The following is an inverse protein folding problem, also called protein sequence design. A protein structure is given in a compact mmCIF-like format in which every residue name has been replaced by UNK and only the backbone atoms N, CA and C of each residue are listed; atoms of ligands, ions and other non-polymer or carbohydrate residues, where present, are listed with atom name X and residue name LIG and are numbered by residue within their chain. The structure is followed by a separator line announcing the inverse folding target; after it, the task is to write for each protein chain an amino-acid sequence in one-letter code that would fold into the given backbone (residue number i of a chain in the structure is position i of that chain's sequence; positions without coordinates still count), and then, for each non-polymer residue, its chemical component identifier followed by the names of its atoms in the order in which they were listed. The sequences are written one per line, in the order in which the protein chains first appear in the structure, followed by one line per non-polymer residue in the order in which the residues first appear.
data_IF_027663656247
#
_entry.id   IF_027663656247
#
_cell.length_a   1.000
_cell.length_b   1.000
_cell.length_c   1.000
_cell.angle_alpha   90.00
_cell.angle_beta   90.00
_cell.angle_gamma   90.00
#
_symmetry.space_group_name_H-M   'P 1'
#
loop_
_entity.id
_entity.type
_entity.pdbx_description
1 polymer ?
#
# COMPACT_ATOMS: atom_id res chain seq x y z
N UNK A 1 -26.44 33.91 7.08
CA UNK A 1 -26.25 32.58 6.61
C UNK A 1 -23.74 32.92 6.33
N UNK A 2 -23.17 32.90 7.33
CA UNK A 2 -21.80 33.47 7.18
C UNK A 2 -21.28 32.01 6.90
N UNK A 3 -20.72 32.20 5.52
CA UNK A 3 -19.64 31.22 5.04
C UNK A 3 -18.04 31.85 5.58
N UNK A 4 -17.83 31.05 6.73
CA UNK A 4 -16.36 31.17 6.63
C UNK A 4 -15.59 30.31 6.05
N UNK A 5 -14.62 30.70 5.35
CA UNK A 5 -13.62 30.31 4.89
C UNK A 5 -12.57 29.69 5.55
N UNK A 6 -12.32 28.43 5.14
CA UNK A 6 -10.78 27.99 5.59
C UNK A 6 -9.97 28.89 6.10
N UNK A 7 -9.49 29.40 7.34
CA UNK A 7 -8.13 29.89 7.50
C UNK A 7 -6.75 29.70 6.73
N UNK A 8 -6.48 30.06 5.91
CA UNK A 8 -5.10 30.17 5.02
C UNK A 8 -4.31 30.31 6.40
N UNK A 9 -3.61 29.38 6.65
CA UNK A 9 -2.85 29.34 8.08
C UNK A 9 -1.81 30.25 7.69
N UNK A 10 -0.75 30.80 8.13
CA UNK A 10 1.14 31.59 7.34
C UNK A 10 1.47 29.96 7.24
N UNK A 11 1.76 29.62 5.76
CA UNK A 11 2.82 28.03 6.31
C UNK A 11 4.08 28.94 7.29
N UNK A 12 4.49 28.53 8.12
CA UNK A 12 5.91 28.95 9.06
C UNK A 12 7.08 28.07 8.00
N UNK A 13 7.75 28.25 8.02
CA UNK A 13 9.27 27.52 7.55
C UNK A 13 9.39 27.02 8.64
N UNK A 14 8.80 25.55 8.77
CA UNK A 14 9.53 24.55 9.91
C UNK A 14 10.69 23.61 9.14
N UNK A 15 11.63 24.25 9.33
CA UNK A 15 13.36 23.06 8.89
C UNK A 15 13.35 22.02 9.76
N UNK A 16 11.98 21.44 9.93
CA UNK A 16 11.75 19.49 10.37
C UNK A 16 10.79 19.16 10.08
N UNK A 17 10.49 19.33 8.35
CA UNK A 17 8.96 18.95 7.60
C UNK A 17 9.87 17.82 7.37
N UNK A 18 9.42 16.84 7.00
CA UNK A 18 8.97 15.39 6.54
C UNK A 18 8.26 15.71 5.20
N UNK A 19 8.58 15.75 4.04
CA UNK A 19 7.40 15.70 2.93
C UNK A 19 7.53 14.04 2.29
N UNK A 20 6.18 13.68 2.48
CA UNK A 20 5.67 12.09 1.63
C UNK A 20 5.32 12.32 0.00
N UNK A 21 6.10 12.08 -0.83
CA UNK A 21 5.89 13.19 -2.69
C UNK A 21 5.45 11.92 -2.96
N UNK A 22 4.44 11.70 -3.41
CA UNK A 22 3.19 11.18 -4.38
C UNK A 22 2.43 11.28 -5.43
N UNK A 23 2.59 10.92 -6.45
CA UNK A 23 1.24 11.24 -7.75
C UNK A 23 0.39 10.41 -7.84
N UNK A 24 -1.00 10.64 -7.13
CA UNK A 24 -2.19 9.63 -6.97
C UNK A 24 -3.12 10.19 -7.94
N UNK A 25 -3.47 9.82 -8.99
CA UNK A 25 -4.33 9.72 -9.67
C UNK A 25 -5.74 8.76 -9.13
N UNK A 26 -5.48 7.41 -9.17
CA UNK A 26 -6.04 6.41 -8.60
C UNK A 26 -5.46 5.57 -7.01
N UNK A 27 -6.94 5.40 -6.69
CA UNK A 27 -6.48 4.84 -5.32
C UNK A 27 -6.25 3.80 -4.98
N UNK A 28 -4.87 2.98 -4.39
CA UNK A 28 -4.62 1.49 -4.70
C UNK A 28 -3.58 1.13 -3.56
N UNK A 29 -3.04 0.19 -3.32
CA UNK A 29 -1.82 -0.38 -2.39
C UNK A 29 -0.65 0.79 -1.99
N UNK A 30 -0.59 1.74 -3.09
CA UNK A 30 0.80 2.77 -2.39
C UNK A 30 0.09 3.51 -1.92
N UNK A 31 -0.76 4.64 -2.31
CA UNK A 31 -1.49 5.76 -1.30
C UNK A 31 -2.40 4.83 0.03
N UNK A 32 -2.27 3.39 0.35
CA UNK A 32 -3.05 2.97 1.57
C UNK A 32 -1.15 2.82 2.34
N UNK A 33 -0.19 2.64 2.02
CA UNK A 33 0.81 2.55 2.10
C UNK A 33 1.18 4.11 2.89
N UNK A 34 1.38 4.66 1.67
CA UNK A 34 1.61 6.44 2.21
C UNK A 34 1.02 7.09 3.62
N UNK A 35 -0.69 6.23 3.14
CA UNK A 35 -1.33 6.99 4.54
C UNK A 35 -0.95 6.21 5.32
N UNK A 36 -0.84 5.39 5.60
CA UNK A 36 -0.74 4.07 6.93
C UNK A 36 1.17 4.65 7.19
N UNK A 37 1.94 5.05 6.31
CA UNK A 37 3.24 5.46 6.51
C UNK A 37 3.26 7.26 7.41
N UNK A 38 2.30 7.70 7.01
CA UNK A 38 1.93 9.33 7.67
C UNK A 38 1.81 9.17 8.87
N UNK A 39 0.75 8.25 9.29
CA UNK A 39 -0.26 8.11 10.53
C UNK A 39 0.89 7.63 11.61
N UNK A 40 1.72 6.62 11.20
CA UNK A 40 2.82 6.21 11.51
C UNK A 40 3.87 7.14 12.49
N UNK A 41 4.31 8.04 11.18
CA UNK A 41 5.66 8.99 11.65
C UNK A 41 4.74 10.35 11.79
N UNK A 42 3.64 10.39 12.53
CA UNK A 42 2.59 11.66 13.11
C UNK A 42 2.78 10.87 14.64
N UNK A 43 2.37 9.78 14.81
CA UNK A 43 2.10 9.11 15.70
C UNK A 43 3.21 9.12 16.62
N UNK A 44 4.66 8.29 16.30
CA UNK A 44 6.28 8.36 16.64
C UNK A 44 6.66 9.59 16.81
N UNK A 45 7.00 10.82 16.01
CA UNK A 45 7.07 11.49 15.54
C UNK A 45 6.84 12.42 17.06
N UNK A 46 5.91 12.88 17.72
CA UNK A 46 5.95 13.33 19.48
C UNK A 46 7.15 13.30 20.06
N UNK A 47 8.33 12.38 19.25
CA UNK A 47 9.49 11.93 20.37
C UNK A 47 10.53 13.34 19.65
N UNK A 48 10.13 13.23 18.16
CA UNK A 48 11.46 14.12 17.23
C UNK A 48 11.08 14.87 16.96
N UNK A 49 10.13 16.31 17.27
CA UNK A 49 9.59 17.57 16.81
C UNK A 49 9.78 17.73 15.31
N UNK A 50 9.55 16.84 14.88
CA UNK A 50 9.04 16.60 13.01
C UNK A 50 8.27 16.88 12.87
N UNK A 51 7.41 17.64 11.47
CA UNK A 51 6.04 17.21 11.10
C UNK A 51 6.05 16.92 9.64
N UNK A 52 4.97 16.21 9.48
CA UNK A 52 4.66 15.12 8.56
C UNK A 52 3.92 15.59 7.75
N UNK A 53 4.46 15.85 6.13
CA UNK A 53 3.57 16.42 5.20
C UNK A 53 3.18 15.55 3.82
N UNK A 54 2.22 15.16 3.33
CA UNK A 54 1.82 14.74 2.01
C UNK A 54 1.90 15.94 0.94
N UNK A 55 2.69 15.51 -0.15
CA UNK A 55 2.76 16.38 -1.16
C UNK A 55 2.21 15.74 -2.13
N UNK A 56 1.06 16.28 -2.81
CA UNK A 56 0.95 16.00 -3.92
C UNK A 56 1.65 16.54 -5.39
N UNK A 57 1.81 15.78 -6.11
CA UNK A 57 2.45 16.14 -7.38
C UNK A 57 1.55 17.11 -8.22
N UNK A 58 -0.14 16.41 -8.37
CA UNK A 58 -0.81 16.76 -9.28
C UNK A 58 -2.34 17.11 -8.63
N UNK A 59 -2.57 18.10 -8.73
CA UNK A 59 -4.32 18.27 -8.73
C UNK A 59 -4.89 17.88 -10.02
N UNK A 60 -5.77 17.07 -9.29
CA UNK A 60 -6.55 15.98 -10.50
C UNK A 60 -7.87 16.86 -10.47
N UNK A 61 -8.79 16.86 -11.38
CA UNK A 61 -10.15 17.05 -11.63
C UNK A 61 -11.12 16.08 -12.63
N UNK A 62 -11.69 14.96 -11.92
CA UNK A 62 -12.25 15.29 -10.42
C UNK A 62 -10.91 14.91 -9.24
N UNK A 63 -11.19 15.71 -8.29
CA UNK A 63 -10.22 15.73 -7.33
C UNK A 63 -10.16 13.66 -6.94
N UNK A 64 -8.75 13.64 -6.54
CA UNK A 64 -8.53 12.29 -6.43
C UNK A 64 -8.91 11.79 -5.21
N UNK A 65 -9.01 10.41 -4.92
CA UNK A 65 -9.95 9.81 -3.81
C UNK A 65 -8.65 9.76 -2.29
N UNK A 66 -7.76 10.04 -2.84
CA UNK A 66 -6.55 10.33 -1.52
C UNK A 66 -7.12 11.33 -0.56
N UNK A 67 -7.66 12.39 -1.28
CA UNK A 67 -7.94 13.92 -0.54
C UNK A 67 -8.98 13.62 0.32
N UNK A 68 -9.67 12.99 -0.04
CA UNK A 68 -10.60 12.61 1.08
C UNK A 68 -10.60 11.75 2.57
N UNK A 69 -9.62 10.97 2.00
CA UNK A 69 -9.12 10.30 3.13
C UNK A 69 -7.87 10.74 3.86
N UNK A 70 -7.44 11.61 3.08
CA UNK A 70 -6.18 12.98 3.94
C UNK A 70 -6.97 13.81 4.84
N UNK A 71 -8.58 14.19 4.67
CA UNK A 71 -9.35 15.29 5.20
C UNK A 71 -9.76 14.23 6.38
N UNK A 72 -10.57 13.26 6.26
CA UNK A 72 -10.70 12.38 7.27
C UNK A 72 -9.86 11.76 7.98
N UNK A 73 -9.00 11.81 7.75
CA UNK A 73 -7.35 11.22 9.13
C UNK A 73 -7.04 12.50 9.38
N UNK A 74 -7.21 13.65 8.82
CA UNK A 74 -6.11 14.93 9.43
C UNK A 74 -5.12 15.17 9.40
N UNK A 75 -4.81 14.29 8.12
CA UNK A 75 -3.05 14.19 7.53
C UNK A 75 -2.97 15.34 7.01
N UNK A 76 -1.65 16.20 7.19
CA UNK A 76 -1.26 17.50 6.59
C UNK A 76 -0.94 17.12 5.43
N UNK A 77 -1.25 17.91 4.24
CA UNK A 77 -0.93 17.89 2.35
C UNK A 77 -1.35 18.93 2.18
N UNK A 78 -0.66 19.17 0.91
CA UNK A 78 -0.56 20.09 0.33
C UNK A 78 -0.13 19.61 -1.20
N UNK A 79 -0.73 20.53 -2.45
CA UNK A 79 -0.12 20.69 -3.49
C UNK A 79 1.07 21.32 -4.11
N UNK A 80 1.31 20.49 -4.72
CA UNK A 80 3.20 20.64 -5.27
C UNK A 80 3.09 22.25 -5.68
N UNK A 81 2.11 22.75 -6.71
CA UNK A 81 1.33 23.79 -7.14
C UNK A 81 1.49 25.03 -6.52
N UNK A 82 0.83 24.67 -5.34
CA UNK A 82 0.58 25.67 -4.38
C UNK A 82 1.65 26.35 -3.82
N UNK A 83 2.67 25.30 -3.11
CA UNK A 83 3.48 24.92 -2.44
C UNK A 83 4.74 26.27 -3.46
N UNK A 84 4.86 26.00 -4.95
CA UNK A 84 5.71 26.83 -5.94
C UNK A 84 4.96 28.09 -5.66
N UNK A 85 3.24 28.49 -6.02
CA UNK A 85 2.70 29.49 -5.98
C UNK A 85 3.68 30.83 -5.07
N UNK A 86 3.72 30.17 -3.40
CA UNK A 86 4.25 30.93 -2.55
C UNK A 86 5.51 31.17 -2.76
N UNK A 87 6.16 30.67 -3.64
CA UNK A 87 7.77 31.13 -3.80
C UNK A 87 7.48 32.20 -4.82
N UNK A 88 7.39 32.35 -5.64
CA UNK A 88 7.27 33.24 -6.32
C UNK A 88 6.77 32.93 -7.98
N UNK A 89 5.21 32.90 -7.76
CA UNK A 89 4.58 33.42 -9.51
C UNK A 89 4.71 31.78 -10.16
N UNK A 90 4.07 31.73 -10.80
CA UNK A 90 3.43 30.31 -11.31
C UNK A 90 3.78 29.48 -12.37
N UNK A 91 4.90 29.33 -12.95
CA UNK A 91 5.04 28.40 -14.35
C UNK A 91 6.34 27.50 -14.42
N UNK A 92 5.98 26.36 -14.32
CA UNK A 92 6.90 25.27 -14.51
C UNK A 92 6.27 24.29 -14.59
N UNK A 93 7.13 22.79 -14.48
CA UNK A 93 6.85 21.86 -14.58
C UNK A 93 6.97 20.76 -12.98
N UNK A 94 6.79 20.07 -12.74
CA UNK A 94 6.80 19.61 -11.77
C UNK A 94 7.98 19.55 -10.78
N UNK A 95 9.31 19.40 -12.07
CA UNK A 95 10.30 19.36 -11.44
C UNK A 95 11.14 20.90 -10.96
N UNK A 96 11.02 21.87 -11.87
CA UNK A 96 10.55 23.34 -11.46
C UNK A 96 9.96 23.91 -10.02
N UNK A 97 8.70 23.17 -9.74
CA UNK A 97 8.07 23.76 -9.15
C UNK A 97 8.69 22.53 -7.67
N UNK A 98 8.97 21.79 -7.37
CA UNK A 98 9.55 21.47 -6.42
C UNK A 98 11.10 21.70 -6.39
N UNK A 99 11.77 22.17 -6.76
CA UNK A 99 13.29 22.70 -6.45
C UNK A 99 13.13 24.19 -6.39
N UNK A 100 11.97 25.63 -6.36
CA UNK A 100 11.46 25.70 -6.22
C UNK A 100 10.59 25.60 -4.19
N UNK A 101 9.85 25.11 -3.99
CA UNK A 101 9.29 24.54 -3.01
C UNK A 101 10.46 23.95 -1.72
N UNK A 102 11.31 23.33 -2.20
CA UNK A 102 12.54 22.78 -1.62
C UNK A 102 13.36 24.10 -1.11
N UNK A 103 13.39 24.95 -2.17
CA UNK A 103 14.57 26.08 -1.78
C UNK A 103 14.15 27.01 -0.62
N UNK A 104 12.59 27.39 -0.78
CA UNK A 104 12.13 28.02 0.28
C UNK A 104 11.88 27.08 1.59
N UNK A 105 11.14 26.39 1.53
CA UNK A 105 10.89 25.40 2.92
C UNK A 105 11.62 24.66 3.40
N UNK A 106 12.30 24.40 2.22
CA UNK A 106 14.25 23.72 3.00
C UNK A 106 13.65 22.37 3.83
N UNK A 107 12.40 21.45 3.70
CA UNK A 107 12.12 20.20 4.16
C UNK A 107 13.53 19.55 4.36
N UNK A 108 13.54 18.50 5.63
CA UNK A 108 14.61 18.18 6.01
C UNK A 108 14.95 16.89 5.52
N UNK A 109 13.74 16.30 4.76
CA UNK A 109 13.64 14.73 3.94
C UNK A 109 12.31 15.15 2.88
N UNK A 110 12.50 14.49 2.00
CA UNK A 110 11.89 14.03 0.63
C UNK A 110 11.54 12.63 0.63
N UNK A 111 10.71 12.05 1.02
CA UNK A 111 10.76 10.65 0.66
C UNK A 111 9.48 10.46 -0.47
N UNK A 112 9.75 9.97 -1.65
CA UNK A 112 9.08 9.90 -2.94
C UNK A 112 8.69 8.21 -2.60
N UNK A 113 7.46 8.50 -3.73
CA UNK A 113 6.56 7.06 -3.58
C UNK A 113 6.03 6.85 -4.54
N UNK A 114 6.35 5.88 -5.82
CA UNK A 114 6.08 5.73 -7.16
C UNK A 114 6.63 5.98 -8.06
N UNK A 115 7.16 5.83 -8.94
CA UNK A 115 8.08 6.43 -10.43
C UNK A 115 8.26 7.64 -10.68
N UNK A 116 7.12 8.29 -10.90
CA UNK A 116 6.97 9.80 -11.14
C UNK A 116 7.31 10.43 -10.27
N UNK A 117 7.08 10.50 -8.77
CA UNK A 117 7.52 11.11 -7.62
C UNK A 117 8.88 11.09 -7.23
N UNK A 118 9.70 10.10 -7.57
CA UNK A 118 10.67 9.46 -7.48
C UNK A 118 11.55 10.25 -7.93
N UNK A 119 11.24 9.99 -10.12
CA UNK A 119 12.09 10.50 -10.82
C UNK A 119 12.19 12.49 -10.61
N UNK A 120 11.11 12.78 -10.45
CA UNK A 120 10.88 14.18 -9.74
C UNK A 120 11.47 14.89 -8.62
N UNK A 121 12.05 13.69 -7.66
CA UNK A 121 12.43 13.72 -6.40
C UNK A 121 13.55 13.91 -6.26
N UNK A 122 14.38 13.15 -7.31
CA UNK A 122 16.37 13.07 -7.41
C UNK A 122 16.28 14.23 -8.08
N UNK A 123 15.94 14.89 -9.04
CA UNK A 123 16.27 15.65 -9.57
C UNK A 123 16.57 17.03 -8.90
N UNK A 124 16.20 17.21 -7.66
CA UNK A 124 16.91 18.39 -6.67
C UNK A 124 18.31 17.88 -6.37
N UNK A 125 18.33 16.82 -6.57
CA UNK A 125 20.45 16.42 -6.22
C UNK A 125 21.02 16.76 -7.25
N UNK A 126 20.77 16.94 -8.58
CA UNK A 126 21.61 17.26 -9.22
C UNK A 126 22.43 19.09 -9.59
N UNK A 127 23.08 19.26 -9.56
CA UNK A 127 23.76 20.82 -9.80
C UNK A 127 22.72 21.35 -10.11
N UNK A 128 23.04 22.78 -9.54
CA UNK A 128 23.51 23.23 -8.69
C UNK A 128 22.40 23.02 -7.73
N UNK A 129 23.47 22.65 -6.81
CA UNK A 129 22.66 21.70 -5.49
C UNK A 129 22.43 22.83 -4.18
N UNK A 130 21.05 23.17 -4.01
CA UNK A 130 20.85 24.59 -3.48
C UNK A 130 20.51 24.24 -1.56
N UNK A 131 20.41 23.23 -1.00
CA UNK A 131 19.73 22.38 -0.36
C UNK A 131 20.26 21.15 0.38
N UNK A 132 20.25 20.78 1.64
CA UNK A 132 20.52 19.42 2.33
C UNK A 132 19.58 18.73 2.20
N UNK A 133 18.20 18.53 1.89
CA UNK A 133 17.23 18.19 1.80
C UNK A 133 17.91 16.72 1.19
N UNK A 134 17.53 15.78 2.81
CA UNK A 134 17.99 14.07 1.84
C UNK A 134 17.01 13.96 1.00
N UNK A 135 16.85 13.19 0.13
CA UNK A 135 16.22 12.35 -0.94
C UNK A 135 15.79 10.58 -0.79
N UNK A 136 14.87 10.24 -0.30
CA UNK A 136 14.51 8.80 -0.28
C UNK A 136 13.40 8.10 -0.98
N UNK A 137 13.50 7.32 -1.87
CA UNK A 137 12.83 6.99 -2.26
C UNK A 137 12.38 5.09 -2.46
N UNK A 138 10.97 4.81 -1.96
CA UNK A 138 10.64 3.26 -1.89
C UNK A 138 9.82 3.17 -3.27
N UNK A 139 10.38 1.53 -3.27
CA UNK A 139 10.20 0.75 -4.90
C UNK A 139 9.26 -0.16 -4.19
N UNK A 140 7.72 -0.23 -4.90
CA UNK A 140 6.49 -0.78 -4.58
C UNK A 140 5.98 -2.13 -5.72
N UNK A 141 6.74 -1.40 -6.76
CA UNK A 141 6.37 -2.53 -8.18
C UNK A 141 7.16 -3.35 -8.48
N UNK A 142 7.22 -4.75 -8.22
CA UNK A 142 8.07 -6.04 -8.29
C UNK A 142 7.79 -6.48 -9.83
N UNK A 143 6.58 -6.07 -10.58
CA UNK A 143 6.33 -6.21 -11.61
C UNK A 143 6.88 -5.80 -12.52
N UNK A 144 7.64 -6.15 -13.78
CA UNK A 144 7.66 -4.76 -15.06
C UNK A 144 6.22 -4.71 -15.93
N UNK A 145 5.94 -3.04 -15.95
CA UNK A 145 4.99 -2.65 -16.66
C UNK A 145 5.43 -2.75 -18.28
N UNK A 146 4.22 -2.38 -18.83
CA UNK A 146 4.49 -2.69 -20.27
C UNK A 146 4.10 -0.56 -20.88
N UNK A 147 4.62 -0.98 -22.41
CA UNK A 147 4.69 0.43 -22.71
C UNK A 147 5.49 1.88 -22.02
N UNK A 148 4.73 3.07 -22.26
CA UNK A 148 5.43 4.12 -21.64
C UNK A 148 5.82 4.23 -20.03
N UNK A 149 4.95 3.09 -19.38
CA UNK A 149 5.45 2.98 -17.93
C UNK A 149 6.86 2.28 -17.83
N UNK A 150 7.07 1.49 -18.64
CA UNK A 150 8.18 0.49 -18.95
C UNK A 150 9.77 1.34 -18.84
N UNK A 151 9.24 2.19 -19.52
CA UNK A 151 10.72 3.37 -19.66
C UNK A 151 10.95 4.49 -18.44
N UNK A 152 9.71 4.98 -17.80
CA UNK A 152 9.89 5.84 -16.92
C UNK A 152 10.27 4.57 -15.68
N UNK A 153 9.47 3.43 -15.09
CA UNK A 153 10.46 2.47 -14.36
C UNK A 153 11.77 2.15 -14.28
N UNK A 154 12.40 1.74 -15.10
CA UNK A 154 13.64 1.46 -15.95
C UNK A 154 14.08 2.96 -15.53
N UNK A 155 13.87 4.13 -16.04
CA UNK A 155 14.54 5.30 -15.53
C UNK A 155 14.68 5.35 -13.79
N UNK A 156 13.23 5.33 -13.26
CA UNK A 156 13.55 5.22 -12.27
C UNK A 156 14.42 4.39 -11.22
N UNK A 157 14.61 3.67 -11.65
CA UNK A 157 15.40 2.24 -11.34
C UNK A 157 16.90 2.57 -11.19
N UNK A 158 17.28 2.72 -12.65
CA UNK A 158 18.60 3.07 -12.98
C UNK A 158 19.17 3.98 -12.49
N UNK A 159 18.18 5.14 -12.28
CA UNK A 159 18.77 6.41 -11.38
C UNK A 159 19.09 6.45 -9.79
N UNK A 160 18.43 5.24 -9.27
CA UNK A 160 18.30 5.05 -7.75
C UNK A 160 19.67 5.90 -6.86
N UNK A 161 21.13 5.39 -7.31
CA UNK A 161 22.11 6.01 -6.80
C UNK A 161 21.81 7.69 -7.01
N UNK A 162 21.40 8.60 -7.25
CA UNK A 162 20.79 10.08 -7.21
C UNK A 162 20.26 9.50 -5.86
N UNK A 163 19.47 8.77 -5.44
CA UNK A 163 18.79 8.83 -3.89
C UNK A 163 19.69 8.62 -2.73
N UNK A 164 19.54 9.11 -1.77
CA UNK A 164 20.62 9.46 -0.37
C UNK A 164 20.10 7.72 0.55
N UNK A 165 18.52 7.26 -0.17
CA UNK A 165 18.74 6.16 0.21
C UNK A 165 17.91 5.60 -0.26
N UNK A 166 17.69 4.22 -0.72
CA UNK A 166 16.89 3.50 -2.00
C UNK A 166 16.19 2.30 -0.81
N UNK A 167 14.93 2.45 -0.16
CA UNK A 167 14.30 1.34 -0.11
C UNK A 167 13.51 0.61 -1.14
N UNK A 168 13.36 -0.91 -0.43
CA UNK A 168 12.50 -1.65 -1.19
C UNK A 168 11.41 -2.76 -0.40
N UNK A 169 10.32 -3.30 -0.80
CA UNK A 169 9.14 -3.54 -0.32
C UNK A 169 9.59 -5.48 -0.11
N UNK A 170 10.05 -5.85 -1.51
CA UNK A 170 10.41 -7.17 -1.48
C UNK A 170 11.80 -7.35 -2.39
N UNK A 171 12.61 -8.76 -2.10
CA UNK A 171 14.14 -9.26 -3.07
C UNK A 171 13.50 -9.22 -3.89
N UNK A 172 12.79 -9.06 -4.51
CA UNK A 172 12.45 -9.14 -6.59
C UNK A 172 12.82 -7.84 -6.48
N UNK A 173 12.28 -6.55 -5.88
CA UNK A 173 12.78 -5.35 -6.19
C UNK A 173 14.58 -4.94 -5.83
N UNK A 174 14.54 -5.29 -5.03
CA UNK A 174 15.68 -5.32 -4.55
C UNK A 174 17.10 -5.86 -6.13
N UNK A 175 17.03 -6.81 -6.21
CA UNK A 175 17.39 -7.37 -7.21
C UNK A 175 17.08 -6.55 -8.69
N UNK A 176 16.65 -5.80 -8.74
CA UNK A 176 16.14 -4.33 -9.74
C UNK A 176 16.92 -3.70 -9.56
N UNK A 177 16.71 -2.82 -8.43
CA UNK A 177 17.55 -2.05 -7.96
C UNK A 177 18.56 -1.89 -7.86
N UNK A 178 19.97 -1.23 -9.16
CA UNK A 178 21.25 -1.01 -8.88
C UNK A 178 21.82 -0.47 -7.56
N UNK A 179 21.15 0.36 -7.18
CA UNK A 179 22.05 0.91 -5.97
C UNK A 179 22.25 0.30 -4.90
N UNK A 180 22.76 0.10 -3.74
CA UNK A 180 22.64 -0.33 -2.29
C UNK A 180 21.20 0.24 -1.69
N UNK A 181 20.33 -1.08 -1.30
CA UNK A 181 18.80 -0.80 -1.10
C UNK A 181 19.00 -1.37 0.48
N UNK A 182 17.63 -0.59 1.33
CA UNK A 182 17.51 -1.24 2.08
C UNK A 182 15.72 -2.08 2.37
N UNK A 183 15.58 -2.83 3.03
CA UNK A 183 14.15 -3.54 3.03
C UNK A 183 13.55 -2.90 4.06
N UNK A 184 12.24 -2.87 3.79
CA UNK A 184 11.44 -2.17 4.54
C UNK A 184 10.20 -2.66 4.23
N UNK A 185 9.26 -3.57 5.21
CA UNK A 185 8.14 -3.97 5.07
C UNK A 185 6.70 -3.06 5.36
N UNK A 186 5.67 -3.01 4.58
CA UNK A 186 4.58 -2.46 4.37
C UNK A 186 4.26 -2.86 5.79
N UNK A 187 3.17 -1.63 6.88
CA UNK A 187 3.05 -2.00 7.76
C UNK A 187 1.17 -1.78 8.06
N UNK A 188 0.73 -1.74 8.92
CA UNK A 188 -0.50 -1.93 8.98
C UNK A 188 -1.17 -1.40 10.43
N UNK A 189 -1.81 0.07 10.34
CA UNK A 189 -2.31 0.47 12.22
C UNK A 189 -3.25 -0.72 12.12
N UNK A 190 -3.09 -0.83 13.75
CA UNK A 190 -4.00 -2.07 14.46
C UNK A 190 -5.24 -1.36 14.72
N UNK A 191 -6.16 -2.05 14.54
CA UNK A 191 -7.67 -1.40 14.49
C UNK A 191 -8.15 -0.94 15.89
N UNK A 192 -8.80 0.08 16.33
CA UNK A 192 -9.31 -0.11 17.92
C UNK A 192 -10.47 -0.44 17.26
N UNK A 193 -10.78 -1.67 18.19
CA UNK A 193 -12.16 -2.52 18.44
C UNK A 193 -12.29 -3.84 17.43
N UNK A 194 -11.64 -4.41 17.40
CA UNK A 194 -11.53 -5.61 16.67
C UNK A 194 -12.90 -6.41 17.11
N UNK A 195 -13.71 -6.32 16.19
CA UNK A 195 -14.88 -6.89 15.93
C UNK A 195 -14.92 -8.61 15.18
N UNK A 196 -14.94 -9.46 16.06
CA UNK A 196 -14.91 -10.66 15.75
C UNK A 196 -16.06 -10.90 15.82
N UNK A 197 -16.56 -10.96 14.02
CA UNK A 197 -18.19 -11.60 13.79
C UNK A 197 -17.83 -12.86 14.05
N UNK A 198 -18.66 -13.64 13.97
CA UNK A 198 -18.70 -15.21 14.44
C UNK A 198 -18.69 -15.64 12.97
N UNK A 199 -18.09 -16.42 12.65
CA UNK A 199 -18.41 -17.15 11.47
C UNK A 199 -19.44 -17.78 10.62
N UNK A 200 -20.55 -17.36 10.35
CA UNK A 200 -21.64 -18.08 10.29
C UNK A 200 -21.30 -18.81 9.02
N UNK A 201 -22.20 -19.92 9.17
CA UNK A 201 -22.64 -20.78 8.00
C UNK A 201 -23.62 -20.05 6.78
N UNK A 202 -23.38 -19.47 5.12
CA UNK A 202 -21.97 -19.96 4.63
C UNK A 202 -21.09 -19.22 5.12
N UNK A 203 -19.88 -19.86 4.77
CA UNK A 203 -18.48 -19.11 4.90
C UNK A 203 -18.72 -18.08 3.64
N UNK A 204 -17.89 -17.03 4.04
CA UNK A 204 -17.62 -15.70 3.15
C UNK A 204 -16.00 -16.13 2.50
N UNK A 205 -15.85 -16.02 1.66
CA UNK A 205 -14.21 -16.21 1.32
C UNK A 205 -14.40 -14.51 0.21
N UNK A 206 -13.33 -14.04 0.64
CA UNK A 206 -12.95 -12.44 0.33
C UNK A 206 -11.90 -12.76 -1.03
N UNK A 207 -11.88 -11.92 -2.16
CA UNK A 207 -10.47 -11.45 -2.59
C UNK A 207 -11.02 -10.10 -2.83
N UNK A 208 -9.83 -9.14 -2.45
CA UNK A 208 -9.69 -7.78 -2.39
C UNK A 208 -8.72 -7.43 -2.96
N UNK A 209 -8.46 -6.44 -4.29
CA UNK A 209 -7.89 -6.06 -5.15
C UNK A 209 -7.96 -5.57 -6.47
N UNK A 210 -7.08 -4.91 -7.08
CA UNK A 210 -7.20 -4.64 -8.26
C UNK A 210 -7.83 -6.15 -9.15
N UNK A 211 -8.65 -6.20 -10.46
CA UNK A 211 -8.92 -7.26 -11.23
C UNK A 211 -8.36 -7.39 -12.29
N UNK A 212 -6.95 -7.36 -12.03
CA UNK A 212 -5.76 -7.45 -13.27
C UNK A 212 -5.07 -8.84 -13.44
N UNK A 213 -4.11 -9.13 -13.92
CA UNK A 213 -3.79 -10.84 -14.91
C UNK A 213 -2.79 -10.94 -13.53
N UNK A 214 -2.07 -10.30 -12.77
CA UNK A 214 -1.39 -10.20 -11.66
C UNK A 214 -1.53 -10.38 -10.39
N UNK A 215 -3.46 -9.98 -10.09
CA UNK A 215 -3.72 -10.25 -8.63
C UNK A 215 -4.86 -11.77 -8.91
N UNK A 216 -4.59 -12.12 -10.38
CA UNK A 216 -5.39 -13.06 -10.60
C UNK A 216 -6.85 -13.74 -9.97
N UNK A 217 -7.61 -12.79 -10.50
CA UNK A 217 -8.79 -12.81 -9.93
C UNK A 217 -9.79 -14.29 -10.92
N UNK A 218 -9.17 -14.25 -12.04
CA UNK A 218 -9.60 -15.68 -12.70
C UNK A 218 -9.53 -17.10 -12.01
N UNK A 219 -8.44 -17.41 -10.94
CA UNK A 219 -8.64 -18.03 -10.28
C UNK A 219 -9.25 -18.11 -8.94
N UNK A 220 -9.71 -17.19 -8.40
CA UNK A 220 -10.67 -16.78 -7.51
C UNK A 220 -11.80 -17.05 -8.00
N UNK A 221 -12.29 -16.86 -9.12
CA UNK A 221 -13.68 -17.31 -9.45
C UNK A 221 -13.51 -19.19 -10.47
N UNK A 222 -12.36 -19.44 -10.53
CA UNK A 222 -12.54 -20.85 -11.23
C UNK A 222 -12.57 -21.93 -9.81
N UNK A 223 -12.06 -21.27 -8.44
CA UNK A 223 -12.39 -21.73 -7.35
C UNK A 223 -13.61 -21.92 -6.75
N UNK A 224 -14.30 -21.24 -6.83
CA UNK A 224 -15.89 -20.58 -6.62
C UNK A 224 -16.71 -21.58 -7.37
N UNK A 225 -16.52 -21.91 -8.41
CA UNK A 225 -16.82 -23.57 -9.01
C UNK A 225 -16.86 -24.58 -8.20
N UNK A 226 -15.90 -25.26 -8.03
CA UNK A 226 -15.78 -25.99 -6.76
C UNK A 226 -16.28 -25.79 -5.62
N UNK A 227 -16.79 -24.40 -4.85
CA UNK A 227 -17.41 -24.37 -3.93
C UNK A 227 -18.85 -24.14 -3.67
N UNK A 228 -19.86 -24.50 -4.41
CA UNK A 228 -21.18 -23.98 -4.76
C UNK A 228 -21.74 -23.40 -3.56
N UNK A 229 -21.44 -24.17 -2.08
CA UNK A 229 -22.33 -24.15 -0.67
C UNK A 229 -21.53 -22.71 -0.38
N UNK A 230 -20.12 -22.02 -0.63
CA UNK A 230 -19.56 -21.18 -0.02
C UNK A 230 -20.02 -19.72 -0.45
N UNK A 231 -19.75 -18.56 -0.19
CA UNK A 231 -19.77 -17.43 -0.79
C UNK A 231 -18.54 -16.43 -0.96
N UNK A 232 -18.27 -16.69 -2.31
CA UNK A 232 -17.34 -15.58 -2.88
C UNK A 232 -18.02 -14.40 -3.38
N UNK A 233 -16.86 -13.04 -2.07
CA UNK A 233 -17.00 -11.92 -2.23
C UNK A 233 -15.76 -11.44 -2.82
N UNK A 234 -16.26 -10.24 -4.39
CA UNK A 234 -15.02 -10.04 -4.98
C UNK A 234 -14.87 -8.60 -4.80
N UNK A 235 -14.25 -7.68 -4.17
CA UNK A 235 -13.98 -6.55 -4.16
C UNK A 235 -13.03 -5.89 -4.70
N UNK A 236 -13.06 -4.83 -5.78
CA UNK A 236 -12.28 -4.41 -6.20
C UNK A 236 -12.69 -3.71 -8.14
N UNK A 237 -11.86 -3.41 -9.10
CA UNK A 237 -12.18 -3.33 -9.99
C UNK A 237 -10.65 -3.30 -11.01
N UNK A 238 -10.99 -3.30 -12.13
CA UNK A 238 -9.99 -3.54 -13.31
C UNK A 238 -10.21 -4.23 -14.26
N UNK A 239 -9.65 -4.34 -15.38
CA UNK A 239 -9.67 -4.50 -16.81
C UNK A 239 -9.85 -5.76 -16.94
N UNK A 240 -10.04 -6.71 -16.26
CA UNK A 240 -10.41 -8.55 -16.47
C UNK A 240 -12.06 -8.35 -15.70
N UNK A 241 -12.48 -7.61 -15.01
CA UNK A 241 -13.93 -7.25 -15.06
C UNK A 241 -15.04 -7.84 -15.64
N UNK A 242 -14.85 -7.41 -16.92
CA UNK A 242 -15.84 -7.34 -18.06
C UNK A 242 -16.02 -8.88 -18.25
N UNK A 243 -14.77 -9.47 -18.16
CA UNK A 243 -14.11 -10.96 -19.28
C UNK A 243 -14.95 -12.22 -17.66
N UNK A 244 -14.43 -11.91 -16.65
CA UNK A 244 -15.23 -12.49 -15.71
C UNK A 244 -16.23 -12.15 -14.93
N UNK A 245 -16.89 -11.41 -15.19
CA UNK A 245 -18.41 -11.05 -14.81
C UNK A 245 -19.43 -11.68 -16.19
N UNK A 246 -18.61 -12.07 -17.38
CA UNK A 246 -19.56 -13.15 -18.33
C UNK A 246 -19.35 -14.25 -18.17
N UNK A 247 -18.80 -15.11 -16.63
CA UNK A 247 -18.41 -16.36 -16.93
C UNK A 247 -18.85 -16.46 -15.09
N UNK A 248 -19.28 -15.54 -14.35
CA UNK A 248 -19.52 -15.33 -12.69
C UNK A 248 -20.44 -16.62 -12.35
N UNK A 249 -19.55 -17.74 -11.59
CA UNK A 249 -20.80 -18.52 -11.09
C UNK A 249 -22.53 -18.00 -9.93
N UNK A 250 -22.81 -18.59 -9.71
CA UNK A 250 -24.20 -17.81 -9.04
C UNK A 250 -23.56 -17.47 -7.55
N UNK A 251 -22.58 -18.50 -7.04
CA UNK A 251 -21.96 -18.24 -5.75
C UNK A 251 -21.19 -17.35 -5.76
N UNK A 252 -20.90 -16.66 -7.00
CA UNK A 252 -19.56 -15.05 -6.79
C UNK A 252 -20.37 -13.82 -6.56
N UNK A 253 -20.01 -13.22 -6.02
CA UNK A 253 -20.45 -11.47 -5.95
C UNK A 253 -19.29 -10.66 -6.28
N UNK A 254 -19.74 -9.81 -7.61
CA UNK A 254 -19.08 -8.13 -7.55
C UNK A 254 -19.36 -7.35 -7.29
N UNK A 255 -18.58 -6.52 -5.82
CA UNK A 255 -18.97 -5.35 -5.31
C UNK A 255 -18.16 -4.30 -5.76
N UNK A 256 -17.25 -4.42 -6.82
CA UNK A 256 -16.85 -3.21 -7.47
C UNK A 256 -15.53 -2.54 -6.65
N UNK A 257 -15.05 -1.50 -6.96
CA UNK A 257 -14.50 -0.50 -6.15
C UNK A 257 -15.15 -0.16 -4.75
N UNK A 258 -14.62 -0.47 -3.38
CA UNK A 258 -15.33 -0.21 -2.28
C UNK A 258 -14.37 0.99 -1.71
N UNK A 259 -14.91 2.03 -0.95
CA UNK A 259 -13.97 3.36 -0.38
C UNK A 259 -14.01 2.89 1.06
N UNK A 260 -15.09 2.38 1.58
CA UNK A 260 -15.28 1.87 3.21
C UNK A 260 -14.29 0.05 3.46
N UNK A 261 -13.20 -0.02 3.42
CA UNK A 261 -12.30 -1.02 3.97
C UNK A 261 -12.79 -1.83 5.28
N UNK A 262 -13.51 -1.11 6.33
CA UNK A 262 -14.06 -1.70 7.28
C UNK A 262 -15.18 -2.38 7.11
N UNK A 263 -16.21 -2.03 6.03
CA UNK A 263 -17.64 -2.92 5.47
C UNK A 263 -16.89 -3.88 4.72
N UNK A 264 -16.13 -4.21 4.37
CA UNK A 264 -15.21 -5.56 3.55
C UNK A 264 -14.97 -6.07 4.49
N UNK A 265 -14.11 -5.76 5.18
CA UNK A 265 -13.12 -7.00 5.91
C UNK A 265 -14.54 -7.42 6.86
N UNK A 266 -15.71 -6.98 7.43
CA UNK A 266 -16.66 -7.18 8.36
C UNK A 266 -17.18 -8.87 7.58
N UNK A 267 -17.44 -8.39 6.31
CA UNK A 267 -18.51 -9.61 5.47
C UNK A 267 -17.53 -10.81 5.21
N UNK A 268 -16.45 -10.36 5.18
CA UNK A 268 -15.34 -12.27 5.19
C UNK A 268 -15.01 -12.73 5.81
N UNK A 269 -14.64 -14.05 6.18
CA UNK A 269 -14.21 -15.14 7.11
C UNK A 269 -12.66 -15.41 6.35
N UNK A 270 -12.49 -15.29 5.31
CA UNK A 270 -10.90 -16.04 4.72
C UNK A 270 -10.60 -15.03 3.30
N UNK A 271 -9.53 -14.31 3.73
CA UNK A 271 -9.10 -13.90 2.69
C UNK A 271 -7.89 -14.78 1.30
N UNK A 272 -8.42 -14.45 0.47
CA UNK A 272 -7.54 -15.39 -1.11
C UNK A 272 -7.11 -14.63 -1.43
N UNK A 273 -5.67 -14.99 -1.95
CA UNK A 273 -4.90 -14.15 -2.66
C UNK A 273 -4.25 -15.12 -3.51
N UNK A 274 -4.68 -15.00 -4.78
CA UNK A 274 -4.51 -16.31 -5.65
C UNK A 274 -3.47 -15.48 -6.36
N UNK A 275 -2.75 -14.13 -6.34
CA UNK A 275 -1.79 -13.43 -7.38
C UNK A 275 -0.75 -14.62 -7.96
N UNK A 276 -0.60 -14.20 -9.13
CA UNK A 276 0.87 -14.41 -10.07
C UNK A 276 1.80 -13.55 -9.36
N UNK A 277 1.51 -12.84 -9.10
CA UNK A 277 2.84 -11.84 -8.32
C UNK A 277 2.17 -10.91 -7.93
N UNK A 278 3.51 -10.76 -6.60
CA UNK A 278 2.95 -9.34 -4.88
C UNK A 278 4.54 -8.83 -4.97
N UNK A 279 4.30 -7.74 -4.16
CA UNK A 279 5.15 -7.33 -3.12
C UNK A 279 5.16 -8.33 -1.73
N UNK A 280 4.81 -7.50 -0.96
CA UNK A 280 3.51 -7.86 0.30
C UNK A 280 2.25 -6.99 0.24
N UNK A 281 1.50 -7.47 -0.05
CA UNK A 281 -0.10 -6.84 -0.12
C UNK A 281 -0.40 -6.37 1.28
N UNK A 282 -1.00 -4.98 1.35
CA UNK A 282 -1.72 -4.01 2.00
C UNK A 282 -3.05 -4.76 2.53
N UNK A 283 -3.78 -5.82 1.91
CA UNK A 283 -4.95 -6.82 1.86
C UNK A 283 -4.88 -7.64 2.43
N UNK A 284 -3.29 -8.26 2.71
CA UNK A 284 -2.91 -9.37 3.62
C UNK A 284 -2.81 -9.09 5.10
N UNK A 285 -2.31 -7.83 5.00
CA UNK A 285 -1.78 -7.20 6.33
C UNK A 285 -3.20 -6.88 7.27
N UNK A 286 -3.94 -5.85 6.16
CA UNK A 286 -5.26 -5.28 6.55
C UNK A 286 -6.20 -6.48 7.02
N UNK A 287 -6.34 -7.70 6.77
CA UNK A 287 -7.01 -8.64 6.78
C UNK A 287 -6.29 -9.46 7.82
N UNK A 288 -5.00 -10.14 8.07
CA UNK A 288 -4.89 -10.63 9.13
C UNK A 288 -4.62 -9.67 10.85
N UNK A 289 -4.34 -8.44 10.48
CA UNK A 289 -4.52 -7.84 11.69
C UNK A 289 -6.10 -7.81 12.52
N UNK A 290 -6.66 -8.22 11.53
CA UNK A 290 -8.47 -8.18 11.85
C UNK A 290 -8.82 -9.29 12.45
N UNK A 291 -7.95 -10.23 12.09
CA UNK A 291 -8.14 -11.89 12.60
C UNK A 291 -8.75 -12.43 11.38
N UNK A 292 -8.38 -12.20 10.17
CA UNK A 292 -9.38 -12.64 9.03
C UNK A 292 -7.69 -13.52 8.47
N UNK A 293 -7.59 -14.80 8.59
CA UNK A 293 -7.03 -15.85 8.20
C UNK A 293 -6.56 -15.98 6.80
N UNK A 294 -5.16 -15.65 5.97
CA UNK A 294 -5.22 -15.52 4.49
C UNK A 294 -4.59 -17.02 4.07
N UNK A 295 -5.26 -17.25 3.17
CA UNK A 295 -4.82 -18.38 1.95
C UNK A 295 -4.49 -17.71 0.63
N UNK A 296 -3.16 -17.97 0.66
CA UNK A 296 -1.93 -17.58 -0.54
C UNK A 296 -1.46 -18.27 -1.03
N UNK A 297 -0.83 -17.79 -2.56
CA UNK A 297 0.18 -18.27 -3.26
C UNK A 297 1.18 -18.10 -2.43
N UNK A 298 2.36 -18.64 -3.05
CA UNK A 298 3.61 -18.10 -2.14
C UNK A 298 4.55 -17.48 -3.29
N UNK A 299 4.14 -16.00 -3.36
CA UNK A 299 4.68 -14.96 -3.94
C UNK A 299 4.60 -14.08 -3.31
N UNK A 300 6.09 -13.27 -3.78
CA UNK A 300 6.94 -12.01 -3.05
C UNK A 300 6.73 -12.35 -1.74
N UNK A 301 6.80 -11.27 -0.94
CA UNK A 301 6.89 -11.45 0.27
C UNK A 301 5.87 -12.12 1.23
N UNK A 302 5.07 -12.72 0.66
CA UNK A 302 3.72 -13.87 0.99
C UNK A 302 4.51 -14.84 2.29
N UNK A 303 5.27 -15.65 1.62
CA UNK A 303 6.48 -16.68 2.56
C UNK A 303 6.21 -16.57 3.29
N UNK A 304 7.19 -14.78 4.05
CA UNK A 304 7.64 -14.32 5.27
C UNK A 304 6.56 -13.75 5.78
N UNK A 305 5.15 -13.39 5.74
CA UNK A 305 4.31 -13.41 6.81
C UNK A 305 3.13 -14.39 7.01
N UNK A 306 3.33 -15.61 5.75
CA UNK A 306 2.20 -16.66 6.31
C UNK A 306 2.79 -17.91 6.62
N UNK A 307 2.85 -18.29 7.83
CA UNK A 307 3.22 -19.58 8.25
C UNK A 307 2.22 -20.59 8.48
N UNK A 308 2.54 -21.64 6.86
CA UNK A 308 1.83 -22.44 7.11
C UNK A 308 0.99 -23.12 7.80
N UNK A 309 -0.50 -23.36 7.84
CA UNK A 309 -1.34 -23.67 8.97
C UNK A 309 -0.95 -23.19 10.37
N UNK A 310 -0.24 -22.04 10.74
CA UNK A 310 0.17 -21.44 11.76
C UNK A 310 -0.96 -20.12 12.16
N UNK A 311 -1.04 -19.30 10.96
CA UNK A 311 -1.35 -17.95 10.79
C UNK A 311 -2.10 -17.56 9.54
N UNK A 312 -2.06 -18.86 8.68
CA UNK A 312 -3.23 -18.85 7.11
C UNK A 312 -2.35 -20.09 6.11
N UNK A 313 -2.66 -19.64 5.29
CA UNK A 313 -2.43 -21.21 4.17
C UNK A 313 -1.60 -20.52 3.25
N UNK A 314 -0.87 -21.72 2.68
CA UNK A 314 0.27 -21.02 1.24
C UNK A 314 0.39 -21.67 0.67
N UNK A 315 -0.12 -21.43 -0.61
CA UNK A 315 0.19 -22.70 -1.74
C UNK A 315 1.26 -22.94 -2.78
N UNK A 316 2.28 -23.78 -2.34
CA UNK A 316 3.56 -23.53 -3.09
C UNK A 316 3.35 -24.52 -4.43
N UNK A 317 3.14 -24.29 -5.45
CA UNK A 317 2.89 -24.66 -6.86
C UNK A 317 3.92 -24.51 -7.55
N UNK A 318 4.32 -25.14 -8.79
CA UNK A 318 5.27 -24.55 -10.05
C UNK A 318 4.35 -24.83 -11.08
N UNK A 319 2.78 -24.40 -11.44
CA UNK A 319 2.07 -24.66 -12.57
C UNK A 319 0.78 -23.90 -11.68
N UNK A 320 0.25 -23.46 -12.82
CA UNK A 320 -1.12 -22.61 -12.81
C UNK A 320 -1.93 -23.94 -12.49
N UNK A 321 -2.10 -24.97 -12.65
CA UNK A 321 -3.15 -26.01 -12.69
C UNK A 321 -2.78 -26.78 -11.36
N UNK A 322 -1.57 -26.66 -10.58
CA UNK A 322 -0.86 -27.29 -9.44
C UNK A 322 -1.16 -26.53 -8.89
N UNK A 323 -1.30 -25.28 -8.54
CA UNK A 323 -2.13 -23.72 -8.11
C UNK A 323 -3.19 -23.89 -7.41
N UNK A 324 -4.35 -24.29 -8.69
CA UNK A 324 -5.49 -24.41 -8.56
C UNK A 324 -6.29 -25.68 -7.87
N UNK A 325 -5.48 -26.76 -7.80
CA UNK A 325 -5.59 -28.07 -6.89
C UNK A 325 -5.11 -27.62 -5.49
N UNK A 326 -4.24 -27.29 -5.35
CA UNK A 326 -3.72 -26.81 -4.25
C UNK A 326 -4.28 -25.73 -3.03
N UNK A 327 -5.32 -24.66 -3.93
CA UNK A 327 -5.95 -23.71 -2.92
C UNK A 327 -7.43 -24.40 -2.89
N UNK A 328 -7.73 -25.52 -3.75
CA UNK A 328 -9.18 -26.47 -3.09
C UNK A 328 -8.60 -26.90 -1.76
N UNK A 329 -7.85 -27.45 -2.05
CA UNK A 329 -7.60 -28.52 -0.88
C UNK A 329 -7.29 -27.65 0.56
N UNK A 330 -6.51 -26.85 0.28
CA UNK A 330 -6.04 -25.43 1.32
C UNK A 330 -7.61 -24.70 1.98
N UNK A 331 -8.51 -24.21 1.31
CA UNK A 331 -10.07 -24.16 1.19
C UNK A 331 -10.43 -24.99 2.07
N UNK A 332 -10.69 -26.36 1.62
CA UNK A 332 -11.15 -27.56 2.13
C UNK A 332 -10.70 -27.88 3.47
N UNK A 333 -9.66 -27.81 3.62
CA UNK A 333 -8.73 -27.73 4.87
C UNK A 333 -9.00 -26.72 5.80
N UNK A 334 -9.09 -25.59 5.23
CA UNK A 334 -9.87 -24.37 6.34
C UNK A 334 -11.09 -24.46 6.76
N UNK A 335 -12.27 -25.23 5.83
CA UNK A 335 -13.57 -25.71 6.13
C UNK A 335 -13.85 -26.74 7.16
N UNK A 336 -12.68 -27.30 6.91
CA UNK A 336 -12.66 -28.52 7.82
C UNK A 336 -12.56 -28.40 9.32
N UNK A 337 -12.09 -27.21 9.85
CA UNK A 337 -11.11 -26.81 10.95
C UNK A 337 -12.63 -26.41 12.05
N UNK A 338 -12.00 -27.01 13.14
CA UNK A 338 -12.98 -26.87 14.69
C UNK A 338 -12.97 -24.96 14.43
N UNK A 339 -13.94 -25.15 15.75
CA UNK A 339 -13.50 -22.79 16.20
C UNK A 339 -12.51 -23.00 16.77
N UNK A 340 -12.23 -23.62 17.43
CA UNK A 340 -11.02 -23.56 18.36
C UNK A 340 -9.66 -23.61 17.55
N UNK A 341 -9.59 -24.23 16.41
CA UNK A 341 -8.66 -24.37 15.52
C UNK A 341 -8.42 -23.04 14.61
N UNK A 342 -9.91 -22.17 14.48
CA UNK A 342 -9.95 -21.02 13.80
C UNK A 342 -9.65 -19.98 14.24
N UNK A 343 -10.11 -20.21 15.82
CA UNK A 343 -9.64 -18.84 16.84
C UNK A 343 -8.25 -18.67 16.89
N UNK A 344 -7.65 -20.11 17.02
CA UNK A 344 -5.92 -19.97 17.17
C UNK A 344 -5.68 -19.44 15.86
N UNK A 345 -6.00 -20.04 14.75
CA UNK A 345 -5.37 -19.39 13.35
C UNK A 345 -6.04 -17.88 13.20
N UNK A 346 -6.87 -17.10 14.05
CA UNK A 346 -6.66 -15.84 14.02
C UNK A 346 -6.08 -15.26 15.03
N UNK A 347 -6.06 -15.52 16.20
CA UNK A 347 -4.90 -14.85 17.00
C UNK A 347 -3.62 -15.19 16.75
N UNK A 348 -3.02 -15.86 15.96
CA UNK A 348 -1.78 -16.17 15.36
C UNK A 348 -1.47 -14.99 14.03
N UNK A 349 -2.48 -14.54 13.49
CA UNK A 349 -2.80 -13.93 12.44
C UNK A 349 -2.40 -12.33 12.71
N UNK A 350 -3.23 -12.14 13.55
CA UNK A 350 -3.49 -10.56 14.90
C UNK A 350 -2.10 -10.56 15.22
N UNK A 351 -1.33 -11.14 15.90
CA UNK A 351 0.05 -11.73 16.59
C UNK A 351 1.02 -11.00 15.62
N UNK A 352 1.58 -12.22 14.87
CA UNK A 352 2.22 -11.93 13.71
C UNK A 352 2.05 -10.81 12.58
N UNK A 353 1.28 -9.77 12.83
CA UNK A 353 1.46 -8.48 12.36
C UNK A 353 1.61 -7.60 13.15
N UNK A 354 1.02 -7.50 14.29
CA UNK A 354 1.29 -6.62 15.57
C UNK A 354 2.74 -6.60 15.86
N UNK A 355 3.55 -7.67 15.72
CA UNK A 355 4.65 -8.30 16.09
C UNK A 355 5.97 -7.27 15.40
N UNK A 356 5.35 -7.93 13.88
CA UNK A 356 6.33 -7.36 12.43
C UNK A 356 5.63 -6.72 11.62
N UNK A 357 4.84 -6.17 11.78
CA UNK A 357 3.72 -5.23 10.56
C UNK A 357 3.18 -4.59 11.31
N UNK A 358 3.08 -4.07 12.05
CA UNK A 358 2.52 -2.64 13.38
C UNK A 358 3.45 -1.33 12.98
N UNK A 359 3.08 -0.26 13.06
CA UNK A 359 3.92 1.17 13.30
C UNK A 359 4.57 0.88 14.08
N UNK A 360 4.57 0.25 15.36
CA UNK A 360 5.80 0.40 16.41
C UNK A 360 7.06 -0.64 15.88
N UNK A 361 6.06 -1.52 14.97
CA UNK A 361 7.47 -2.59 14.81
C UNK A 361 8.29 -2.02 13.67
N UNK A 362 7.85 -1.10 12.86
CA UNK A 362 8.30 -0.92 11.10
C UNK A 362 8.83 0.69 11.36
N UNK A 363 8.38 1.47 12.06
CA UNK A 363 8.83 2.83 12.05
C UNK A 363 9.86 3.12 12.60
N UNK A 364 10.39 2.38 14.04
CA UNK A 364 11.51 3.15 14.35
C UNK A 364 13.12 2.65 13.53
N UNK A 365 12.49 1.19 12.79
CA UNK A 365 13.43 1.03 11.65
C UNK A 365 13.59 1.98 10.25
N UNK A 366 12.67 2.57 10.21
CA UNK A 366 12.69 3.86 9.12
C UNK A 366 12.81 4.72 9.25
N UNK A 367 13.02 5.67 11.11
CA UNK A 367 13.61 6.87 10.85
C UNK A 367 15.13 6.03 11.21
N UNK A 368 15.68 5.26 11.58
CA UNK A 368 17.31 5.02 11.42
C UNK A 368 17.62 4.99 9.90
N UNK A 369 16.94 4.68 8.89
CA UNK A 369 17.27 4.83 7.85
C UNK A 369 17.32 6.45 7.40
N UNK A 370 15.99 6.82 7.70
CA UNK A 370 16.51 8.42 7.65
C UNK A 370 17.44 9.36 8.26
N UNK A 371 18.02 8.31 9.63
CA UNK A 371 19.34 9.42 10.07
C UNK A 371 18.70 10.57 10.73
N UNK A 372 17.27 10.49 10.64
CA UNK A 372 16.71 11.61 11.91
C UNK A 372 17.79 11.31 13.04
N UNK A 373 18.54 12.66 13.71
CA UNK A 373 19.02 12.43 15.03
C UNK A 373 18.40 12.87 16.15
N UNK A 374 18.36 12.00 17.07
CA UNK A 374 17.22 11.73 18.18
C UNK A 374 17.50 13.67 19.38
#
# INVERSE_FOLDING_TARGET
MSTTKPSQGVLNVNLHEIWLLIDSQTFGGIETHVLELAQGLISESAQYSETVRIVLLTKFNPEAIIVEKLNTLNIPFSYLSDLALCCSGSSGNSATQLKRAVQHYQPRLIHAHGYKASLVSKLIKLPPRFNNTKQITTYHAGETPTGKVWLYDWLDRYSSFLSDQSLVVSEKIKAKVPSKTHQLNNFVKVPTGLTNSPSSSPFHVGFVGRLSHEKAPDRFVALAKQFPDVRFELFGDGPEMDVLAKSQPDNVTFHGHQTNMDDVWSQIDLLIIPSRFEGLPMAALEAMIRGIPVLATSVGNLPKLIVHQVNGYLANSESDSETALVLEQHLSSWMSLTSEQRDSLKSNAIETVKDQYSPQAVVPQLLEIYQLDR
#
